data_IF_056966046922
#
_entry.id   IF_056966046922
#
_cell.length_a   1.000
_cell.length_b   1.000
_cell.length_c   1.000
_cell.angle_alpha   90.00
_cell.angle_beta   90.00
_cell.angle_gamma   90.00
#
_symmetry.space_group_name_H-M   'P 1'
#
loop_
_entity.id
_entity.type
_entity.pdbx_description
1 polymer ?
#
# COMPACT_ATOMS: atom_id res chain seq x y z
N UNK A 1 9.37 22.35 51.92
CA UNK A 1 7.96 22.81 50.81
C UNK A 1 8.93 23.43 49.53
N UNK A 2 8.58 21.97 48.97
CA UNK A 2 8.26 22.70 47.62
C UNK A 2 7.67 22.72 46.44
N UNK A 3 7.83 24.07 46.10
CA UNK A 3 6.71 24.79 45.55
C UNK A 3 6.79 23.87 43.45
N UNK A 4 5.71 22.94 43.56
CA UNK A 4 5.86 22.26 42.08
C UNK A 4 4.90 23.74 41.16
N UNK A 5 5.87 24.63 40.30
CA UNK A 5 5.35 25.10 39.40
C UNK A 5 3.80 24.27 38.31
N UNK A 6 3.14 24.76 37.89
CA UNK A 6 2.50 24.33 36.95
C UNK A 6 3.02 24.56 35.59
N UNK A 7 3.38 23.25 34.54
CA UNK A 7 3.59 23.59 33.13
C UNK A 7 2.70 24.54 32.42
N UNK A 8 3.00 25.70 32.29
CA UNK A 8 2.19 26.62 31.28
C UNK A 8 2.27 25.77 30.16
N UNK A 9 0.78 25.37 29.43
CA UNK A 9 0.69 25.09 28.21
C UNK A 9 0.89 26.30 27.29
N UNK A 10 1.77 26.31 26.93
CA UNK A 10 1.78 27.73 25.82
C UNK A 10 0.21 27.35 24.57
N UNK A 11 -0.50 28.50 24.44
CA UNK A 11 -1.33 28.72 23.46
C UNK A 11 -1.33 27.96 22.45
N UNK A 12 -1.38 27.20 21.38
CA UNK A 12 -0.80 27.32 19.89
C UNK A 12 -1.77 27.84 19.18
N UNK A 13 -0.35 28.94 18.67
CA UNK A 13 -1.56 29.90 17.88
C UNK A 13 -1.97 29.80 16.99
N UNK A 14 -2.92 30.53 15.75
CA UNK A 14 -3.70 29.96 15.03
C UNK A 14 -2.94 30.52 14.06
N UNK A 15 -1.97 30.56 13.29
CA UNK A 15 -0.61 30.08 12.81
C UNK A 15 -0.38 29.26 12.48
N UNK A 16 -0.20 28.28 13.96
CA UNK A 16 0.58 26.95 13.96
C UNK A 16 -0.55 26.15 13.22
N UNK A 17 -1.63 26.20 13.86
CA UNK A 17 -2.50 25.75 13.59
C UNK A 17 -2.96 25.74 11.66
N UNK A 18 -3.10 26.75 11.13
CA UNK A 18 -2.80 26.89 9.95
C UNK A 18 -1.51 26.23 8.95
N UNK A 19 -0.42 26.44 9.23
CA UNK A 19 0.25 25.51 8.96
C UNK A 19 0.29 24.13 8.95
N UNK A 20 0.44 23.85 10.26
CA UNK A 20 -0.20 22.22 10.23
C UNK A 20 -1.27 21.47 9.03
N UNK A 21 -2.06 22.08 9.40
CA UNK A 21 -3.31 22.25 8.25
C UNK A 21 -2.94 21.88 6.56
N UNK A 22 -1.87 23.20 6.35
CA UNK A 22 -1.43 23.04 5.19
C UNK A 22 -0.36 21.93 4.94
N UNK A 23 0.58 21.72 5.44
CA UNK A 23 1.29 20.36 5.47
C UNK A 23 0.75 18.97 5.53
N UNK A 24 -0.32 19.00 6.12
CA UNK A 24 -1.26 17.83 6.47
C UNK A 24 -2.00 17.97 4.76
N UNK A 25 -2.32 18.91 4.30
CA UNK A 25 -3.13 18.21 2.63
C UNK A 25 -1.93 18.37 1.99
N UNK A 26 -1.16 18.96 1.45
CA UNK A 26 0.15 18.58 0.91
C UNK A 26 0.22 17.25 1.32
N UNK A 27 0.39 16.35 1.95
CA UNK A 27 0.57 15.29 2.56
C UNK A 27 -0.47 13.83 2.20
N UNK A 28 -1.48 14.46 2.27
CA UNK A 28 -2.45 13.76 1.09
C UNK A 28 -2.62 13.86 0.00
N UNK A 29 -2.52 14.77 -0.68
CA UNK A 29 -1.85 15.23 -2.05
C UNK A 29 -0.99 14.32 -2.21
N UNK A 30 0.30 14.31 -1.74
CA UNK A 30 1.53 13.37 -2.28
C UNK A 30 1.29 11.96 -2.32
N UNK A 31 0.51 11.34 -1.13
CA UNK A 31 -0.44 10.03 -1.28
C UNK A 31 -0.87 9.92 -2.09
N UNK A 32 -1.86 10.35 -2.75
CA UNK A 32 -2.38 10.14 -3.81
C UNK A 32 -1.43 10.29 -4.91
N UNK A 33 -0.83 10.79 -5.23
CA UNK A 33 0.16 11.50 -6.51
C UNK A 33 1.01 10.37 -6.57
N UNK A 34 1.83 9.40 -5.40
CA UNK A 34 2.31 8.72 -5.41
C UNK A 34 1.98 7.56 -5.84
N UNK A 35 0.74 7.49 -5.10
CA UNK A 35 -0.03 5.58 -5.62
C UNK A 35 -0.39 6.17 -7.09
N UNK A 36 -0.51 7.08 -7.39
CA UNK A 36 -0.60 6.93 -8.80
C UNK A 36 0.11 6.80 -9.96
N UNK A 37 1.60 7.26 -9.23
CA UNK A 37 2.91 7.41 -10.09
C UNK A 37 3.86 6.02 -10.11
N UNK A 38 3.33 5.10 -9.07
CA UNK A 38 3.95 3.87 -8.39
C UNK A 38 2.71 2.64 -9.77
N UNK A 39 1.56 3.35 -10.10
CA UNK A 39 0.78 2.35 -11.38
C UNK A 39 1.29 2.51 -12.55
N UNK A 40 1.65 4.09 -12.97
CA UNK A 40 2.47 4.45 -14.47
C UNK A 40 3.62 3.62 -14.32
N UNK A 41 4.77 3.40 -13.19
CA UNK A 41 5.62 3.10 -13.50
C UNK A 41 5.60 1.50 -13.63
N UNK A 42 4.84 0.74 -12.93
CA UNK A 42 4.27 -1.08 -13.09
C UNK A 42 3.68 -0.85 -14.49
N UNK A 43 2.95 -0.14 -15.28
CA UNK A 43 2.19 -0.27 -16.70
C UNK A 43 3.28 0.14 -17.61
N UNK A 44 4.56 1.42 -17.56
CA UNK A 44 5.70 1.34 -18.27
C UNK A 44 6.31 -0.36 -18.19
N UNK A 45 6.49 -0.83 -17.02
CA UNK A 45 7.21 -1.98 -17.78
C UNK A 45 6.97 -2.80 -17.97
N UNK A 46 5.45 -3.41 -17.62
CA UNK A 46 4.78 -4.16 -18.66
C UNK A 46 4.52 -4.00 -19.63
N UNK A 47 4.53 -2.52 -20.21
CA UNK A 47 4.49 -2.14 -22.02
C UNK A 47 5.81 -2.57 -22.70
N UNK A 48 6.73 -2.44 -21.97
CA UNK A 48 8.24 -3.03 -22.00
C UNK A 48 8.04 -4.37 -22.09
N UNK A 49 7.93 -4.77 -21.34
CA UNK A 49 8.14 -6.55 -21.55
C UNK A 49 6.86 -7.16 -22.36
N UNK A 50 6.07 -6.40 -23.11
CA UNK A 50 5.21 -6.65 -24.57
C UNK A 50 3.83 -7.32 -23.68
N UNK A 51 3.48 -6.86 -22.24
CA UNK A 51 2.36 -7.59 -21.50
C UNK A 51 1.48 -6.82 -21.50
N UNK A 52 0.30 -7.17 -22.38
CA UNK A 52 -1.12 -6.70 -22.48
C UNK A 52 -2.16 -6.89 -21.68
N UNK A 53 -1.81 -7.97 -21.24
CA UNK A 53 -2.74 -8.89 -20.36
C UNK A 53 -3.14 -8.81 -19.46
N UNK A 54 -2.34 -7.87 -18.26
CA UNK A 54 -2.89 -7.69 -17.43
C UNK A 54 -2.32 -5.82 -17.17
N UNK A 55 -3.19 -5.51 -16.28
CA UNK A 55 -2.78 -4.32 -16.00
C UNK A 55 -1.72 -3.92 -14.57
N UNK A 56 -1.75 -2.67 -14.40
CA UNK A 56 -1.04 -2.12 -13.62
C UNK A 56 -1.13 -2.94 -11.86
N UNK A 57 -2.53 -2.53 -11.81
CA UNK A 57 -3.13 -2.65 -10.40
C UNK A 57 -3.90 -4.04 -10.46
N UNK A 58 -3.81 -5.00 -11.52
CA UNK A 58 -3.81 -6.32 -11.15
C UNK A 58 -2.34 -7.05 -10.64
N UNK A 59 -1.13 -6.38 -11.55
CA UNK A 59 0.23 -7.21 -11.09
C UNK A 59 0.54 -6.43 -9.78
N UNK A 60 0.16 -5.07 -9.38
CA UNK A 60 0.87 -4.93 -8.19
C UNK A 60 -0.30 -6.11 -6.88
N UNK A 61 -1.49 -6.00 -7.12
CA UNK A 61 -2.01 -6.91 -6.30
C UNK A 61 -1.80 -8.36 -6.40
N UNK A 62 -0.77 -8.82 -7.68
CA UNK A 62 -0.08 -10.42 -7.53
C UNK A 62 1.04 -10.48 -6.66
N UNK A 63 2.05 -9.13 -7.25
CA UNK A 63 3.10 -8.99 -6.15
C UNK A 63 2.82 -9.13 -4.47
N UNK A 64 1.90 -8.42 -4.32
CA UNK A 64 1.05 -8.44 -2.69
C UNK A 64 1.12 -9.81 -2.36
N UNK A 65 0.43 -10.19 -3.02
CA UNK A 65 -0.15 -11.74 -2.73
C UNK A 65 1.17 -12.37 -2.94
N UNK A 66 2.18 -12.37 -3.45
CA UNK A 66 3.23 -13.32 -3.95
C UNK A 66 3.13 -15.01 -3.08
N UNK A 67 3.87 -15.17 -2.69
CA UNK A 67 3.95 -16.95 -1.89
C UNK A 67 2.66 -17.28 -1.04
N UNK A 68 2.22 -16.18 -0.37
CA UNK A 68 0.90 -16.36 0.76
C UNK A 68 0.22 -16.81 -0.01
N UNK A 69 -1.31 -17.59 1.09
CA UNK A 69 -2.20 -18.40 0.83
C UNK A 69 -3.05 -17.25 1.42
N UNK A 70 -4.14 -16.83 1.15
CA UNK A 70 -4.75 -15.60 1.64
C UNK A 70 -6.30 -15.85 1.43
N UNK A 71 -6.96 -15.31 2.42
CA UNK A 71 -8.43 -15.40 2.27
C UNK A 71 -8.53 -13.59 1.55
N UNK A 72 -10.08 -13.34 1.22
CA UNK A 72 -10.15 -12.60 0.69
C UNK A 72 -10.42 -11.13 2.11
N UNK A 73 -10.86 -11.67 3.20
CA UNK A 73 -10.19 -11.15 4.10
C UNK A 73 -9.25 -10.69 4.40
N UNK A 74 -8.25 -11.53 4.15
CA UNK A 74 -7.12 -10.72 4.54
C UNK A 74 -6.47 -9.98 3.38
N UNK A 75 -6.97 -9.76 2.17
CA UNK A 75 -6.50 -9.36 1.26
C UNK A 75 -7.25 -7.71 1.67
N UNK A 76 -7.71 -7.59 2.21
CA UNK A 76 -8.91 -6.38 2.40
C UNK A 76 -8.12 -5.78 3.56
N UNK A 77 -7.69 -6.68 4.96
CA UNK A 77 -7.19 -6.09 5.73
C UNK A 77 -5.60 -5.44 5.66
N UNK A 78 -4.85 -6.27 4.96
CA UNK A 78 -3.50 -5.99 4.76
C UNK A 78 -3.57 -4.84 3.80
N UNK A 79 -4.58 -3.79 3.40
CA UNK A 79 -4.69 -2.95 2.86
C UNK A 79 -4.24 -3.21 1.21
N UNK A 80 -4.36 -4.51 0.78
CA UNK A 80 -3.86 -4.59 -0.10
C UNK A 80 -5.18 -4.44 -1.90
N UNK A 81 -6.30 -3.21 -1.77
CA UNK A 81 -7.21 -2.90 -1.98
C UNK A 81 -8.60 -3.11 -1.36
N UNK A 82 -9.30 -1.77 -1.59
CA UNK A 82 -10.84 -1.62 -0.99
C UNK A 82 -11.82 -2.00 -1.82
N UNK A 83 -12.34 -2.16 -1.18
CA UNK A 83 -14.01 -2.54 -2.00
C UNK A 83 -14.37 -3.68 -2.85
N UNK A 84 -15.44 -2.92 -3.79
CA UNK A 84 -16.18 -3.82 -5.33
C UNK A 84 -14.89 -4.51 -5.79
N UNK A 85 -13.84 -3.28 -5.80
CA UNK A 85 -12.80 -3.67 -7.39
C UNK A 85 -11.77 -5.06 -6.86
N UNK A 86 -11.64 -5.13 -5.51
CA UNK A 86 -10.56 -6.20 -5.09
C UNK A 86 -11.84 -7.28 -5.89
N UNK A 87 -12.51 -7.54 -5.25
CA UNK A 87 -13.31 -9.11 -6.03
C UNK A 87 -13.23 -8.92 -7.00
N UNK A 88 -13.94 -7.68 -8.12
CA UNK A 88 -13.63 -7.69 -9.49
C UNK A 88 -12.36 -8.07 -9.90
N UNK A 89 -11.59 -8.03 -9.98
CA UNK A 89 -9.88 -7.74 -9.93
C UNK A 89 -9.50 -9.24 -9.66
N UNK A 90 -9.80 -9.87 -8.62
CA UNK A 90 -9.63 -11.54 -8.16
C UNK A 90 -10.53 -12.32 -9.12
N UNK A 91 -11.92 -12.23 -9.39
CA UNK A 91 -12.27 -12.97 -10.26
C UNK A 91 -11.57 -13.06 -11.79
N UNK A 92 -11.01 -11.69 -12.47
CA UNK A 92 -10.41 -11.58 -13.60
C UNK A 92 -9.25 -12.55 -13.52
N UNK A 93 -8.29 -11.99 -12.55
CA UNK A 93 -7.39 -13.12 -12.70
C UNK A 93 -7.69 -14.36 -12.25
N UNK A 94 -8.26 -15.19 -11.78
CA UNK A 94 -8.68 -16.27 -11.79
C UNK A 94 -9.37 -16.60 -13.35
N UNK A 95 -10.28 -16.39 -13.36
CA UNK A 95 -10.31 -16.42 -15.39
C UNK A 95 -9.37 -16.54 -16.02
N UNK A 96 -8.36 -15.58 -16.25
CA UNK A 96 -6.92 -15.57 -16.33
C UNK A 96 -5.75 -16.32 -16.31
N UNK A 97 -6.17 -17.51 -15.51
CA UNK A 97 -4.97 -18.27 -14.50
C UNK A 97 -4.05 -17.85 -13.78
N UNK A 98 -4.04 -16.80 -13.39
CA UNK A 98 -3.20 -16.34 -12.54
C UNK A 98 -3.12 -16.35 -11.16
N UNK A 99 -4.21 -16.34 -10.95
CA UNK A 99 -4.76 -16.99 -9.13
C UNK A 99 -5.51 -18.60 -9.20
N UNK A 100 -4.96 -19.28 -8.15
CA UNK A 100 -5.94 -20.19 -8.23
C UNK A 100 -6.91 -19.78 -6.81
N UNK A 101 -7.81 -20.40 -6.79
CA UNK A 101 -8.94 -20.01 -5.88
C UNK A 101 -9.43 -21.62 -5.51
N UNK A 102 -9.13 -21.72 -4.26
CA UNK A 102 -9.86 -23.14 -3.33
C UNK A 102 -10.59 -22.79 -1.90
N UNK A 103 -11.83 -23.02 -2.22
CA UNK A 103 -12.29 -23.16 -1.18
C UNK A 103 -11.84 -23.58 -0.04
N UNK A 104 -12.03 -23.42 1.36
CA UNK A 104 -11.28 -23.98 2.61
C UNK A 104 -12.06 -25.23 2.79
N UNK A 105 -11.21 -26.23 3.07
CA UNK A 105 -11.93 -27.56 3.60
C UNK A 105 -12.68 -27.07 5.16
N UNK A 106 -11.69 -26.55 5.50
CA UNK A 106 -12.36 -26.10 7.22
C UNK A 106 -13.25 -25.12 7.89
N UNK A 107 -13.38 -23.82 6.51
CA UNK A 107 -14.58 -23.49 6.79
C UNK A 107 -15.13 -22.94 5.04
N UNK A 108 -15.81 -23.72 5.09
CA UNK A 108 -16.88 -23.72 3.60
C UNK A 108 -16.66 -22.25 3.17
N UNK A 109 -16.80 -20.94 4.19
CA UNK A 109 -17.04 -19.89 3.93
C UNK A 109 -16.00 -18.54 3.54
N UNK A 110 -14.86 -19.59 3.56
CA UNK A 110 -13.53 -19.03 3.87
C UNK A 110 -12.98 -19.43 1.94
N UNK A 111 -12.28 -18.28 1.50
CA UNK A 111 -12.22 -18.91 0.03
C UNK A 111 -10.61 -18.05 -0.03
N UNK A 112 -9.37 -19.27 -0.03
CA UNK A 112 -8.56 -18.89 0.13
C UNK A 112 -8.01 -18.89 -1.22
N UNK A 113 -6.79 -18.03 -1.87
CA UNK A 113 -6.24 -17.54 -3.03
C UNK A 113 -4.58 -17.35 -2.66
N UNK A 114 -4.30 -18.06 -4.05
CA UNK A 114 -2.97 -18.69 -3.90
C UNK A 114 -2.37 -18.09 -5.48
N UNK A 115 -1.26 -17.41 -5.65
CA UNK A 115 -1.00 -17.32 -7.02
C UNK A 115 -0.34 -18.67 -8.17
N UNK A 116 -0.75 -18.58 -8.69
CA UNK A 116 -0.22 -20.00 -9.91
C UNK A 116 1.43 -19.88 -10.20
N UNK A 117 1.73 -20.89 -11.01
CA UNK A 117 3.38 -20.75 -11.66
C UNK A 117 3.06 -18.81 -12.43
N UNK A 118 2.16 -18.84 -13.14
CA UNK A 118 2.02 -17.73 -14.08
C UNK A 118 1.56 -16.43 -13.37
N UNK A 119 0.71 -16.53 -12.51
CA UNK A 119 0.62 -15.27 -11.46
C UNK A 119 2.24 -15.18 -11.00
N UNK A 120 2.79 -16.51 -10.23
CA UNK A 120 4.08 -15.60 -9.88
C UNK A 120 5.46 -15.18 -10.76
N UNK A 121 5.00 -15.43 -11.74
CA UNK A 121 6.25 -14.45 -13.13
C UNK A 121 5.34 -13.36 -13.59
N UNK A 122 4.14 -12.96 -13.17
CA UNK A 122 3.94 -11.39 -13.12
C UNK A 122 4.63 -10.80 -12.00
N UNK A 123 4.22 -11.53 -10.90
CA UNK A 123 4.86 -10.83 -9.98
C UNK A 123 6.68 -10.77 -9.34
N UNK A 124 7.15 -11.80 -10.14
CA UNK A 124 8.18 -11.43 -10.35
C UNK A 124 9.10 -10.05 -11.51
N UNK A 125 7.96 -10.22 -12.38
CA UNK A 125 8.57 -8.48 -13.16
C UNK A 125 8.59 -7.14 -12.12
N UNK A 126 7.39 -7.33 -11.13
CA UNK A 126 6.91 -6.42 -10.09
C UNK A 126 8.73 -6.35 -9.35
N UNK A 127 8.94 -7.66 -9.20
CA UNK A 127 9.72 -7.70 -7.72
C UNK A 127 11.48 -7.10 -8.92
N UNK A 128 11.42 -7.16 -9.87
CA UNK A 128 12.93 -6.97 -10.58
C UNK A 128 12.90 -5.76 -10.96
N UNK A 129 11.30 -5.10 -11.01
CA UNK A 129 11.32 -3.21 -11.14
C UNK A 129 11.36 -3.17 -9.60
N UNK A 130 11.25 -3.57 -8.84
CA UNK A 130 11.59 -2.44 -7.46
C UNK A 130 12.86 -2.58 -7.11
N UNK A 131 14.01 -3.76 -7.12
CA UNK A 131 15.05 -4.32 -6.86
C UNK A 131 16.10 -2.94 -7.74
N UNK A 132 15.69 -2.86 -9.09
CA UNK A 132 15.84 -1.42 -9.71
C UNK A 132 16.32 -0.57 -9.29
N UNK A 133 15.00 0.11 -8.85
CA UNK A 133 14.97 0.73 -7.89
C UNK A 133 15.45 0.72 -7.08
N UNK A 134 15.78 -0.10 -5.84
CA UNK A 134 16.66 0.17 -4.84
C UNK A 134 17.72 0.56 -5.00
N UNK A 135 18.70 -0.23 -6.44
CA UNK A 135 20.14 -0.01 -6.47
C UNK A 135 20.08 1.59 -6.65
N UNK A 136 19.17 2.38 -7.39
CA UNK A 136 19.44 4.20 -7.59
C UNK A 136 18.64 4.51 -6.96
N UNK A 137 18.06 4.77 -5.91
CA UNK A 137 17.13 5.14 -5.14
C UNK A 137 17.94 6.52 -4.32
N UNK A 138 18.85 5.98 -4.05
CA UNK A 138 19.74 7.06 -2.90
C UNK A 138 20.62 7.97 -3.92
N UNK A 139 20.98 7.44 -5.22
CA UNK A 139 21.82 8.37 -6.24
C UNK A 139 20.77 9.40 -7.04
N UNK A 140 19.71 8.71 -7.10
CA UNK A 140 19.18 9.99 -8.43
C UNK A 140 17.53 10.46 -7.58
N UNK A 141 17.32 9.58 -6.40
CA UNK A 141 15.83 10.31 -6.11
C UNK A 141 16.58 10.75 -4.48
N UNK A 142 18.03 10.87 -4.12
CA UNK A 142 18.51 11.17 -2.72
C UNK A 142 17.85 10.65 -1.27
N UNK A 143 16.90 9.43 -1.44
CA UNK A 143 16.21 8.56 -0.22
C UNK A 143 17.65 7.46 -0.19
N UNK A 144 17.71 7.93 1.41
CA UNK A 144 18.59 6.88 2.07
C UNK A 144 17.69 5.97 2.77
N UNK A 145 18.04 5.15 3.26
CA UNK A 145 17.17 4.20 4.45
C UNK A 145 17.19 4.67 5.34
N UNK A 146 17.87 6.13 5.95
CA UNK A 146 17.26 6.85 7.17
C UNK A 146 16.21 7.75 7.03
N UNK A 147 16.01 8.05 5.84
CA UNK A 147 14.68 8.93 5.04
C UNK A 147 13.77 7.89 5.35
N UNK A 148 13.98 6.85 4.65
CA UNK A 148 13.12 5.90 4.60
C UNK A 148 12.19 5.10 5.89
N UNK A 149 12.93 4.86 6.51
CA UNK A 149 12.94 4.68 8.35
C UNK A 149 12.05 5.74 8.94
N UNK A 150 11.98 7.16 8.75
CA UNK A 150 11.38 8.35 8.95
C UNK A 150 10.00 8.16 8.62
N UNK A 151 10.13 8.34 7.30
CA UNK A 151 8.85 8.17 6.21
C UNK A 151 7.53 6.99 6.72
N UNK A 152 8.27 5.99 6.78
CA UNK A 152 7.59 4.53 7.36
C UNK A 152 6.49 5.26 8.57
N UNK A 153 7.67 5.56 9.50
CA UNK A 153 7.17 5.58 10.65
C UNK A 153 6.15 6.69 10.81
N UNK A 154 6.06 8.05 9.78
CA UNK A 154 5.18 8.78 9.74
C UNK A 154 4.12 8.63 9.58
N UNK A 155 4.02 7.27 7.93
CA UNK A 155 3.31 7.04 7.49
C UNK A 155 2.01 5.86 8.53
N UNK A 156 2.64 5.47 9.09
CA UNK A 156 2.64 4.29 9.88
C UNK A 156 1.36 4.96 10.89
N UNK A 157 1.82 6.26 11.55
CA UNK A 157 1.24 6.91 12.44
C UNK A 157 -0.20 7.56 12.06
N UNK A 158 -0.37 8.05 10.65
CA UNK A 158 -1.36 8.51 9.91
C UNK A 158 -2.14 7.44 9.69
N UNK A 159 -1.66 6.26 9.52
CA UNK A 159 -2.46 4.86 9.24
C UNK A 159 -3.51 4.56 10.21
N UNK A 160 -3.03 4.58 11.46
CA UNK A 160 -3.27 4.34 12.51
C UNK A 160 -4.24 5.29 13.14
N UNK A 161 -3.84 6.59 12.69
CA UNK A 161 -4.71 7.60 13.42
C UNK A 161 -5.89 7.69 12.54
N UNK A 162 -6.43 7.23 10.82
CA UNK A 162 -7.21 7.40 10.48
C UNK A 162 -8.25 5.96 10.88
N UNK A 163 -7.05 4.61 11.27
CA UNK A 163 -7.71 3.55 11.99
C UNK A 163 -8.92 4.03 13.16
N UNK A 164 -8.45 4.83 14.01
CA UNK A 164 -9.10 5.12 15.41
C UNK A 164 -9.96 5.73 14.74
N UNK A 165 -10.22 6.88 13.51
CA UNK A 165 -11.07 7.80 13.53
C UNK A 165 -12.42 6.83 12.64
N UNK A 166 -12.28 6.06 12.06
CA UNK A 166 -12.98 4.96 11.55
C UNK A 166 -13.82 4.42 12.62
N UNK A 167 -13.37 3.78 13.33
CA UNK A 167 -13.80 2.66 14.20
C UNK A 167 -14.23 3.36 15.70
N UNK A 168 -13.79 4.71 15.98
CA UNK A 168 -14.14 5.25 17.04
C UNK A 168 -15.02 6.41 16.70
N UNK A 169 -15.18 6.47 15.19
CA UNK A 169 -15.36 7.90 14.89
C UNK A 169 -15.37 9.21 15.54
N UNK A 170 -13.87 9.40 15.53
CA UNK A 170 -13.43 10.41 15.94
C UNK A 170 -14.04 11.95 14.88
#
# INVERSE_FOLDING_TARGET
MSHLQPKRDTPETTSDKVELKSLYLETLQLVERLHRRLLDVIKDEFDRAGRTDINAVQALLLFNIGNSVLTAGELRTRGFYLGSNVSYNLKKLVELGFIDHQRSRVDRRAVRVSLTKAGLQVADIVAVLYDRHIGSIDKVGGLDEGEFQKMNKSLQRLDRFWNDSIMYRL
#
